data_IF_205785247404
#
_entry.id   IF_205785247404
#
_cell.length_a   1.000
_cell.length_b   1.000
_cell.length_c   1.000
_cell.angle_alpha   90.00
_cell.angle_beta   90.00
_cell.angle_gamma   90.00
#
_symmetry.space_group_name_H-M   'P 1'
#
loop_
_entity.id
_entity.type
_entity.pdbx_description
1 polymer ?
#
# COMPACT_ATOMS: atom_id res chain seq x y z
N UNK A 1 -4.81 -19.24 23.46
CA UNK A 1 -3.69 -19.75 23.45
C UNK A 1 -3.12 -19.81 21.95
N UNK A 2 -2.45 -18.75 22.06
CA UNK A 2 -1.68 -18.45 20.37
C UNK A 2 -1.14 -19.61 19.90
N UNK A 3 -1.00 -20.25 19.63
CA UNK A 3 0.24 -20.63 18.64
C UNK A 3 1.94 -20.05 18.11
N UNK A 4 2.31 -20.06 18.58
CA UNK A 4 3.59 -18.78 18.10
C UNK A 4 4.32 -19.99 16.81
N UNK A 5 4.18 -19.39 15.50
CA UNK A 5 4.22 -19.37 14.40
C UNK A 5 6.17 -19.54 14.40
N UNK A 6 6.56 -20.54 14.91
CA UNK A 6 8.38 -20.35 14.85
C UNK A 6 8.59 -20.29 13.23
N UNK A 7 9.76 -19.54 12.51
CA UNK A 7 10.44 -20.36 11.25
C UNK A 7 11.56 -20.56 11.55
N UNK A 8 11.38 -21.61 10.89
CA UNK A 8 12.74 -22.83 10.71
C UNK A 8 13.25 -22.74 9.41
N UNK A 9 14.90 -21.97 9.39
CA UNK A 9 15.48 -21.62 8.15
C UNK A 9 16.63 -22.41 8.15
N UNK A 10 16.77 -23.08 6.82
CA UNK A 10 17.34 -24.26 6.75
C UNK A 10 18.44 -23.43 5.63
N UNK A 11 19.68 -23.46 5.98
CA UNK A 11 20.99 -23.34 5.02
C UNK A 11 21.59 -24.78 4.93
N UNK A 12 21.95 -26.05 3.52
CA UNK A 12 22.97 -26.24 3.34
C UNK A 12 23.82 -25.78 3.11
N UNK A 13 24.57 -26.31 3.43
CA UNK A 13 26.22 -25.28 3.46
C UNK A 13 27.23 -27.36 2.83
N UNK A 14 27.66 -27.51 2.07
CA UNK A 14 28.69 -28.31 1.89
C UNK A 14 30.07 -28.24 2.74
N UNK A 15 29.82 -28.32 3.97
CA UNK A 15 31.29 -28.79 4.52
C UNK A 15 30.95 -27.79 6.18
N UNK A 16 31.67 -29.38 7.24
CA UNK A 16 31.30 -28.91 8.60
C UNK A 16 30.22 -28.35 9.64
N UNK A 17 28.94 -29.26 10.04
CA UNK A 17 28.41 -29.48 10.59
C UNK A 17 26.99 -28.62 10.71
N UNK A 18 26.04 -29.58 10.70
CA UNK A 18 25.13 -29.04 10.70
C UNK A 18 24.08 -28.31 11.93
N UNK A 19 23.95 -26.29 11.23
CA UNK A 19 23.87 -25.81 12.33
C UNK A 19 22.12 -25.77 12.18
N UNK A 20 21.26 -26.29 13.33
CA UNK A 20 19.93 -25.47 13.57
C UNK A 20 19.71 -24.32 14.44
N UNK A 21 19.34 -23.52 13.53
CA UNK A 21 18.43 -22.53 14.97
C UNK A 21 17.05 -21.85 14.14
N UNK A 22 16.58 -21.57 15.48
CA UNK A 22 14.76 -21.03 15.04
C UNK A 22 14.95 -19.82 16.03
N UNK A 23 14.00 -18.83 14.74
CA UNK A 23 14.14 -17.61 15.34
C UNK A 23 12.63 -17.06 15.54
N UNK A 24 12.07 -16.67 16.36
CA UNK A 24 10.52 -16.26 16.73
C UNK A 24 10.39 -15.08 16.04
N UNK A 25 9.27 -14.91 15.29
CA UNK A 25 9.00 -14.04 14.57
C UNK A 25 9.45 -12.25 15.42
N UNK A 26 8.56 -12.57 16.36
CA UNK A 26 8.96 -11.23 17.90
C UNK A 26 10.79 -10.76 17.45
N UNK A 27 11.26 -11.30 17.58
CA UNK A 27 13.35 -11.44 17.77
C UNK A 27 13.26 -10.71 15.99
N UNK A 28 12.62 -11.61 15.13
CA UNK A 28 13.07 -10.96 14.01
C UNK A 28 12.43 -9.31 13.40
N UNK A 29 11.03 -9.39 14.26
CA UNK A 29 10.87 -7.97 13.77
C UNK A 29 11.42 -7.09 14.87
N UNK A 30 11.85 -7.15 15.54
CA UNK A 30 12.58 -6.03 16.70
C UNK A 30 14.20 -6.43 15.70
N UNK A 31 14.37 -6.94 15.67
CA UNK A 31 16.09 -6.90 14.44
C UNK A 31 15.78 -5.89 13.36
N UNK A 32 14.13 -5.63 12.73
CA UNK A 32 14.47 -4.87 11.77
C UNK A 32 13.18 -3.49 12.14
N UNK A 33 13.49 -3.36 13.48
CA UNK A 33 12.75 -2.62 14.08
C UNK A 33 13.04 -0.64 13.20
N UNK A 34 14.45 -0.94 13.39
CA UNK A 34 15.21 0.34 12.61
C UNK A 34 14.72 0.61 11.04
N UNK A 35 14.35 -0.26 10.44
CA UNK A 35 13.86 -0.42 9.02
C UNK A 35 12.38 -0.02 8.84
N UNK A 36 11.62 -0.47 9.68
CA UNK A 36 10.11 -0.77 10.34
C UNK A 36 9.71 1.13 10.49
N UNK A 37 10.68 1.90 10.70
CA UNK A 37 10.78 3.43 11.36
C UNK A 37 10.70 4.31 10.41
N UNK A 38 11.92 3.71 9.19
CA UNK A 38 12.38 4.19 8.10
C UNK A 38 11.16 4.90 7.37
N UNK A 39 10.37 3.70 7.10
CA UNK A 39 9.25 3.71 6.42
C UNK A 39 8.52 5.18 5.99
N UNK A 40 8.33 5.20 7.32
CA UNK A 40 7.75 6.98 8.05
C UNK A 40 8.24 7.40 7.19
N UNK A 41 9.19 7.87 6.88
CA UNK A 41 9.91 8.99 6.24
C UNK A 41 9.25 9.28 4.86
N UNK A 42 9.17 8.51 4.10
CA UNK A 42 8.50 8.87 3.38
C UNK A 42 6.63 9.11 2.83
N UNK A 43 6.07 8.61 4.34
CA UNK A 43 4.79 9.22 4.56
C UNK A 43 5.00 10.76 5.06
N UNK A 44 5.97 11.06 5.96
CA UNK A 44 6.31 12.92 6.29
C UNK A 44 6.46 13.22 5.13
N UNK A 45 7.34 12.72 4.11
CA UNK A 45 7.69 13.78 2.90
C UNK A 45 6.34 13.81 2.04
N UNK A 46 5.32 13.09 1.42
CA UNK A 46 4.16 13.28 0.70
C UNK A 46 3.36 13.99 1.90
N UNK A 47 3.29 13.70 2.88
CA UNK A 47 2.17 15.02 3.87
C UNK A 47 2.91 16.34 3.14
N UNK A 48 3.78 16.24 3.83
CA UNK A 48 4.70 17.86 3.62
C UNK A 48 4.35 18.21 1.96
N UNK A 49 4.76 17.51 1.03
CA UNK A 49 5.03 17.88 -0.58
C UNK A 49 3.41 18.04 -0.94
N UNK A 50 2.37 17.86 -0.19
CA UNK A 50 0.90 17.73 -0.64
C UNK A 50 0.52 19.09 0.27
N UNK A 51 1.05 19.89 1.16
CA UNK A 51 0.62 20.33 1.83
C UNK A 51 -0.69 20.11 2.93
N UNK A 52 -0.77 18.65 3.36
CA UNK A 52 -1.87 18.46 3.83
C UNK A 52 -1.15 18.25 5.38
N UNK A 53 -2.36 17.79 6.36
CA UNK A 53 -2.51 17.63 7.36
C UNK A 53 -2.49 16.08 7.56
N UNK A 54 -2.15 15.50 8.29
CA UNK A 54 -2.36 14.30 8.48
C UNK A 54 -3.74 13.73 9.37
N UNK A 55 -4.53 14.91 9.86
CA UNK A 55 -5.90 14.72 9.88
C UNK A 55 -6.84 15.11 8.99
N UNK A 56 -6.70 15.50 7.72
CA UNK A 56 -7.31 15.85 6.70
C UNK A 56 -7.14 14.35 5.91
N UNK A 57 -6.42 13.52 6.29
CA UNK A 57 -6.60 12.21 5.59
C UNK A 57 -7.78 11.47 5.99
N UNK A 58 -8.55 11.16 4.56
CA UNK A 58 -9.79 10.06 5.52
C UNK A 58 -9.65 8.83 5.41
N UNK A 59 -8.99 8.90 4.43
CA UNK A 59 -8.87 6.68 4.78
C UNK A 59 -6.87 6.53 4.51
N UNK A 60 -6.48 5.06 4.99
CA UNK A 60 -5.57 4.78 4.56
C UNK A 60 -5.74 3.20 3.79
N UNK A 61 -5.25 3.13 2.83
CA UNK A 61 -5.37 2.05 2.49
C UNK A 61 -4.13 1.14 2.39
N UNK A 62 -3.73 -0.22 2.40
CA UNK A 62 -2.43 -0.65 2.46
C UNK A 62 -2.21 -1.94 1.59
N UNK A 63 -1.62 -1.55 0.94
CA UNK A 63 -1.24 -2.28 -0.28
C UNK A 63 0.22 -3.06 -0.18
N UNK A 64 0.10 -4.08 -0.85
CA UNK A 64 1.38 -5.30 -0.91
C UNK A 64 2.11 -5.89 0.35
N UNK A 65 2.51 -7.08 0.35
CA UNK A 65 2.50 -8.21 1.46
C UNK A 65 3.41 -7.73 2.79
N UNK A 66 4.12 -6.47 2.24
CA UNK A 66 5.08 -5.91 3.69
C UNK A 66 3.61 -5.28 4.47
N UNK A 67 3.01 -4.98 3.95
CA UNK A 67 1.73 -3.99 4.81
C UNK A 67 0.70 -5.34 5.75
N UNK A 68 1.27 -6.17 5.62
CA UNK A 68 0.61 -7.39 6.64
C UNK A 68 1.53 -7.67 7.85
N UNK A 69 2.68 -6.82 7.74
CA UNK A 69 3.67 -6.67 9.46
C UNK A 69 2.39 -6.39 10.21
N UNK A 70 2.30 -6.54 11.52
CA UNK A 70 1.50 -6.09 12.61
C UNK A 70 2.09 -5.08 13.24
N UNK A 71 3.43 -5.21 13.31
CA UNK A 71 4.39 -3.85 13.11
C UNK A 71 4.19 -2.72 12.75
N UNK A 72 4.08 -2.99 11.28
CA UNK A 72 4.01 -1.57 9.92
C UNK A 72 2.79 -0.88 10.60
N UNK A 73 1.82 -1.74 10.55
CA UNK A 73 0.27 -1.20 10.42
C UNK A 73 0.21 -0.82 12.41
N UNK A 74 0.64 -0.98 13.37
CA UNK A 74 0.87 -0.15 14.75
C UNK A 74 0.90 1.31 14.36
N UNK A 75 2.42 1.06 13.73
CA UNK A 75 3.04 2.03 13.62
C UNK A 75 2.14 3.17 12.94
N UNK A 76 1.69 2.77 11.78
CA UNK A 76 1.02 3.96 10.42
C UNK A 76 -0.11 4.05 11.51
N UNK A 77 -1.16 3.30 12.31
CA UNK A 77 -1.92 4.10 13.54
C UNK A 77 -1.44 4.91 14.07
N UNK A 78 -0.31 4.74 14.80
CA UNK A 78 0.26 5.91 15.78
C UNK A 78 0.16 6.83 15.21
N UNK A 79 0.89 7.12 13.80
CA UNK A 79 1.31 7.95 13.51
C UNK A 79 0.15 8.69 12.59
N UNK A 80 -0.69 8.15 12.67
CA UNK A 80 -1.95 8.56 12.15
C UNK A 80 -3.39 8.91 12.97
N UNK A 81 -2.70 9.16 14.35
CA UNK A 81 -3.41 9.42 15.20
C UNK A 81 -4.38 8.22 16.00
N UNK A 82 -3.84 7.15 16.08
CA UNK A 82 -5.19 5.84 16.34
C UNK A 82 -6.17 5.48 14.68
N UNK A 83 -6.03 6.07 13.86
CA UNK A 83 -6.87 5.90 12.67
C UNK A 83 -7.20 4.53 12.43
N UNK A 84 -8.20 3.85 11.93
CA UNK A 84 -8.26 2.88 12.06
C UNK A 84 -7.76 2.76 9.85
N UNK A 85 -7.44 1.78 9.77
CA UNK A 85 -6.37 1.21 8.07
C UNK A 85 -7.51 0.48 7.64
N UNK A 86 -7.63 0.94 6.46
CA UNK A 86 -8.65 0.10 5.55
C UNK A 86 -7.81 -1.18 5.00
N UNK A 87 -8.64 -2.31 5.41
CA UNK A 87 -8.43 -3.73 4.91
C UNK A 87 -9.51 -4.27 4.19
N UNK A 88 -10.31 -3.39 3.66
CA UNK A 88 -11.64 -3.92 2.73
C UNK A 88 -10.79 -4.76 1.45
N UNK A 89 -9.85 -4.63 0.49
CA UNK A 89 -9.17 -5.02 -0.32
C UNK A 89 -8.31 -5.74 0.36
N UNK A 90 -7.53 -7.13 -0.76
CA UNK A 90 -6.38 -7.31 -0.33
C UNK A 90 -5.45 -7.28 -0.22
N UNK A 91 -4.19 -6.81 0.22
CA UNK A 91 -3.00 -5.80 -0.41
C UNK A 91 -2.56 -6.42 -1.18
N UNK A 92 -2.17 -8.06 -1.10
CA UNK A 92 -1.10 -8.29 -2.38
C UNK A 92 -1.98 -8.52 -4.10
N UNK A 93 -3.46 -8.10 -4.11
CA UNK A 93 -4.12 -8.03 -4.94
C UNK A 93 -4.73 -6.59 -5.79
N UNK A 94 -4.27 -5.59 -4.59
CA UNK A 94 -5.12 -4.18 -5.05
C UNK A 94 -4.31 -3.53 -5.79
N UNK A 95 -3.21 -3.94 -6.07
CA UNK A 95 -2.32 -3.61 -7.51
C UNK A 95 -2.80 -4.25 -9.34
N UNK A 96 -3.06 -5.41 -8.82
CA UNK A 96 -3.71 -6.31 -10.11
C UNK A 96 -4.76 -5.84 -10.47
N UNK A 97 -6.38 -5.79 -9.63
CA UNK A 97 -7.54 -5.11 -9.67
C UNK A 97 -7.28 -3.75 -10.33
N UNK A 98 -6.50 -2.69 -9.48
CA UNK A 98 -6.91 -1.07 -10.53
C UNK A 98 -5.80 -1.42 -11.51
N UNK A 99 -5.25 -2.19 -11.85
CA UNK A 99 -4.81 -2.13 -13.58
C UNK A 99 -5.71 -3.01 -14.45
N UNK A 100 -6.33 -4.02 -13.76
CA UNK A 100 -7.31 -4.16 -14.70
C UNK A 100 -8.49 -3.93 -14.57
N UNK A 101 -9.14 -2.75 -13.58
CA UNK A 101 -9.59 -1.66 -13.54
C UNK A 101 -9.44 -0.62 -14.77
N UNK A 102 -8.25 -0.21 -15.12
CA UNK A 102 -7.85 1.14 -15.78
C UNK A 102 -8.01 0.58 -17.58
N UNK A 103 -7.24 -0.89 -17.52
CA UNK A 103 -7.33 -1.60 -18.59
C UNK A 103 -8.28 -1.89 -19.16
N UNK A 104 -10.12 -2.22 -18.75
CA UNK A 104 -11.34 -2.11 -19.12
C UNK A 104 -11.45 -0.32 -19.40
N UNK A 105 -10.73 0.32 -18.52
CA UNK A 105 -11.57 2.01 -19.42
C UNK A 105 -10.82 2.04 -20.16
N UNK A 106 -9.25 1.87 -20.50
CA UNK A 106 -8.58 2.18 -21.99
C UNK A 106 -9.24 1.42 -23.23
N UNK A 107 -10.01 -0.06 -22.78
CA UNK A 107 -10.53 -0.99 -23.85
C UNK A 107 -11.94 -0.19 -24.24
N UNK A 108 -12.81 1.00 -23.52
CA UNK A 108 -13.66 1.73 -23.76
C UNK A 108 -14.98 0.48 -23.29
N UNK A 109 -14.43 -0.39 -22.73
CA UNK A 109 -15.97 -1.23 -21.59
C UNK A 109 -16.57 -0.03 -20.90
N UNK A 110 -18.04 0.15 -21.14
CA UNK A 110 -19.04 1.38 -20.92
C UNK A 110 -19.95 0.84 -19.71
N UNK A 111 -19.79 0.79 -18.85
CA UNK A 111 -20.34 0.34 -17.59
C UNK A 111 -20.50 1.70 -16.80
N UNK A 112 -21.53 1.36 -16.17
CA UNK A 112 -21.74 2.76 -15.29
C UNK A 112 -21.48 2.88 -14.39
N UNK A 113 -20.14 1.86 -13.42
CA UNK A 113 -19.36 2.11 -12.27
C UNK A 113 -18.53 2.33 -12.59
N UNK A 114 -17.68 2.28 -13.94
CA UNK A 114 -16.19 2.32 -14.67
C UNK A 114 -16.28 3.53 -15.35
N UNK A 115 -17.54 3.94 -15.88
CA UNK A 115 -17.78 5.26 -17.20
C UNK A 115 -16.78 6.26 -16.66
N UNK A 116 -16.81 6.77 -15.15
CA UNK A 116 -16.62 7.85 -14.86
C UNK A 116 -14.89 8.33 -14.39
N UNK A 117 -14.20 7.05 -14.39
CA UNK A 117 -12.84 6.99 -13.82
C UNK A 117 -12.05 7.75 -14.62
N UNK A 118 -11.64 8.83 -13.76
CA UNK A 118 -10.51 9.90 -14.14
C UNK A 118 -9.64 9.61 -12.97
N UNK A 119 -8.01 9.07 -13.58
CA UNK A 119 -6.89 9.03 -12.94
C UNK A 119 -6.42 10.16 -13.75
N UNK A 120 -5.81 10.91 -12.50
CA UNK A 120 -5.04 12.28 -12.32
C UNK A 120 -3.43 11.76 -11.67
N UNK A 121 -2.53 11.42 -12.80
CA UNK A 121 -1.20 11.24 -11.97
C UNK A 121 0.15 12.19 -11.58
N UNK A 122 1.04 11.88 -10.64
CA UNK A 122 1.79 12.81 -10.49
C UNK A 122 3.45 12.33 -10.87
N UNK A 123 4.27 13.14 -11.81
CA UNK A 123 5.46 12.59 -12.15
C UNK A 123 6.59 13.04 -11.10
N UNK A 124 7.46 11.58 -10.51
CA UNK A 124 8.08 12.02 -8.94
C UNK A 124 9.15 12.92 -9.56
N UNK A 125 9.47 12.79 -10.52
CA UNK A 125 11.04 13.69 -10.87
C UNK A 125 10.82 14.70 -11.95
N UNK A 126 11.32 15.93 -11.56
CA UNK A 126 11.32 16.99 -12.52
C UNK A 126 12.46 16.76 -13.88
N UNK A 127 12.38 16.35 -15.03
CA UNK A 127 13.25 16.55 -15.91
C UNK A 127 13.52 18.09 -16.41
N UNK A 128 14.31 19.01 -17.16
CA UNK A 128 14.18 20.34 -17.61
C UNK A 128 13.29 20.29 -18.81
N UNK A 129 12.63 19.09 -19.23
CA UNK A 129 12.08 19.29 -20.45
C UNK A 129 10.21 19.19 -20.32
N UNK A 130 9.92 19.71 -19.08
CA UNK A 130 8.38 19.45 -18.37
C UNK A 130 7.99 20.48 -18.39
N UNK A 131 8.06 21.76 -19.13
CA UNK A 131 7.18 22.82 -19.18
C UNK A 131 5.63 22.70 -20.05
N UNK A 132 5.84 21.77 -21.07
CA UNK A 132 4.49 21.66 -21.50
C UNK A 132 3.41 20.69 -21.55
N UNK A 133 3.40 20.27 -20.40
CA UNK A 133 2.14 19.37 -20.10
C UNK A 133 1.33 19.86 -18.74
N UNK A 134 1.03 21.13 -18.36
CA UNK A 134 -0.28 21.43 -17.65
C UNK A 134 -1.13 22.14 -18.31
N UNK A 135 -2.04 21.35 -18.72
CA UNK A 135 -3.65 21.77 -18.94
C UNK A 135 -4.74 20.37 -19.20
N UNK A 136 -4.86 19.67 -18.34
CA UNK A 136 -6.56 19.33 -18.54
C UNK A 136 -7.54 19.02 -17.27
N UNK A 137 -8.11 20.04 -16.83
CA UNK A 137 -9.84 19.77 -16.26
C UNK A 137 -9.85 18.97 -15.05
N UNK A 138 -9.42 19.26 -13.99
CA UNK A 138 -9.11 18.41 -12.78
C UNK A 138 -10.70 17.99 -12.24
N UNK A 139 -10.91 16.74 -12.00
CA UNK A 139 -12.56 16.60 -10.87
C UNK A 139 -11.96 15.53 -10.21
N UNK A 140 -12.24 15.53 -9.17
CA UNK A 140 -12.27 14.24 -7.75
C UNK A 140 -12.53 13.38 -7.58
N UNK A 141 -12.12 12.21 -7.70
CA UNK A 141 -13.34 10.72 -7.61
C UNK A 141 -13.41 10.77 -5.51
N UNK A 142 -14.30 9.92 -5.62
CA UNK A 142 -14.32 9.88 -4.17
C UNK A 142 -14.72 8.36 -3.92
N UNK A 143 -14.65 8.11 -2.46
CA UNK A 143 -14.00 6.42 -2.43
C UNK A 143 -15.42 5.93 -1.97
N UNK A 144 -16.13 6.56 -1.89
CA UNK A 144 -17.26 5.80 -2.06
C UNK A 144 -17.60 5.14 -3.42
N UNK A 145 -17.23 5.68 -4.48
CA UNK A 145 -17.43 5.14 -6.16
C UNK A 145 -16.82 3.71 -6.16
N UNK A 146 -15.31 3.96 -5.39
CA UNK A 146 -14.22 2.46 -5.58
C UNK A 146 -15.05 1.12 -4.98
N UNK A 147 -15.78 1.31 -4.03
CA UNK A 147 -16.81 0.41 -3.24
C UNK A 147 -17.63 -0.19 -4.10
N UNK A 148 -18.06 0.57 -4.63
CA UNK A 148 -19.35 0.24 -5.19
C UNK A 148 -18.57 -0.40 -6.78
N UNK A 149 -17.42 -0.35 -7.24
CA UNK A 149 -16.62 -0.96 -8.35
C UNK A 149 -16.21 -2.04 -8.03
N UNK A 150 -16.01 -2.17 -6.97
CA UNK A 150 -15.42 -3.82 -5.94
C UNK A 150 -16.59 -4.96 -5.80
N UNK A 151 -17.97 -4.36 -5.86
CA UNK A 151 -19.14 -5.29 -5.12
C UNK A 151 -19.81 -5.51 -6.43
N UNK A 152 -19.73 -4.92 -7.79
CA UNK A 152 -20.10 -5.17 -9.11
C UNK A 152 -19.13 -6.24 -9.93
N UNK A 153 -18.02 -6.52 -9.31
CA UNK A 153 -17.12 -6.96 -10.30
C UNK A 153 -17.32 -8.86 -9.63
N UNK A 154 -18.12 -9.22 -8.76
CA UNK A 154 -18.33 -9.96 -7.87
C UNK A 154 -19.32 -11.26 -7.84
N UNK A 155 -20.15 -10.66 -8.91
CA UNK A 155 -21.15 -11.46 -9.82
C UNK A 155 -20.92 -11.05 -10.56
#
# INVERSE_FOLDING_TARGET
MERSKSLQISKETESHHPMWHSMKLNDLLELCADLFRKTLEPVEMSLKDSEIDKTKIDEIVLVGGSSKVPKIQKLLRDFFNGKELNCSINPDEAVAFGAAVQAAVLSGVRDDTIKDVVLYDVTPLISSDMLDVIDANVGILKLSDFQKLLETSLN
#
